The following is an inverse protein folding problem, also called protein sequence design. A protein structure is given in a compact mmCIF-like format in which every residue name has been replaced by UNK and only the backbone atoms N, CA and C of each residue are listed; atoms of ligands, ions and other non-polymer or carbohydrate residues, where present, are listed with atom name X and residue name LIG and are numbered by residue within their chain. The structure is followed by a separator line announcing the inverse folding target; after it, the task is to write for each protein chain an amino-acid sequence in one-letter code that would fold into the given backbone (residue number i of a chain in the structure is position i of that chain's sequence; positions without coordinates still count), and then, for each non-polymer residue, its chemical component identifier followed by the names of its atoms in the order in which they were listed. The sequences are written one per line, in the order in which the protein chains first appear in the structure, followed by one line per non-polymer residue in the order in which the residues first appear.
data_IF_886461493969
#
_entry.id   IF_886461493969
#
_cell.length_a   1.000
_cell.length_b   1.000
_cell.length_c   1.000
_cell.angle_alpha   90.00
_cell.angle_beta   90.00
_cell.angle_gamma   90.00
#
_symmetry.space_group_name_H-M   'P 1'
#
loop_
_entity.id
_entity.type
_entity.pdbx_description
1 polymer ?
#
# COMPACT_ATOMS: atom_id res chain seq x y z
N UNK A 1 -20.38 -13.12 1.97
CA UNK A 1 -19.27 -11.91 2.79
C UNK A 1 -19.99 -11.06 2.79
N UNK A 2 -19.86 -10.10 4.37
CA UNK A 2 -20.17 -9.36 4.75
C UNK A 2 -20.20 -7.81 3.72
N UNK A 3 -21.25 -6.67 3.82
CA UNK A 3 -20.93 -6.13 2.64
C UNK A 3 -19.83 -4.86 2.92
N UNK A 4 -19.54 -4.59 4.38
CA UNK A 4 -18.19 -3.62 5.22
C UNK A 4 -17.05 -4.50 4.27
N UNK A 5 -16.74 -5.69 4.40
CA UNK A 5 -15.21 -6.34 3.70
C UNK A 5 -15.07 -6.11 2.15
N UNK A 6 -16.49 -6.09 1.25
CA UNK A 6 -16.14 -6.15 -0.05
C UNK A 6 -15.56 -5.03 -0.75
N UNK A 7 -16.12 -3.90 -0.44
CA UNK A 7 -15.32 -2.33 -0.91
C UNK A 7 -14.07 -2.37 -0.71
N UNK A 8 -13.28 -2.22 0.26
CA UNK A 8 -11.62 -2.35 0.85
C UNK A 8 -10.52 -3.49 -0.31
N UNK A 9 -11.85 -4.87 -0.46
CA UNK A 9 -10.27 -6.09 -1.34
C UNK A 9 -11.03 -5.60 -2.68
N UNK A 10 -12.09 -4.93 -2.98
CA UNK A 10 -12.35 -4.59 -4.22
C UNK A 10 -11.46 -3.34 -4.72
N UNK A 11 -10.89 -2.54 -3.79
CA UNK A 11 -9.92 -1.51 -4.38
C UNK A 11 -8.49 -2.27 -4.53
N UNK A 12 -8.66 -3.14 -3.68
CA UNK A 12 -7.18 -4.02 -3.07
C UNK A 12 -7.01 -4.53 -4.43
N UNK A 13 -7.70 -5.18 -5.21
CA UNK A 13 -7.77 -5.92 -6.01
C UNK A 13 -7.64 -5.22 -7.90
N UNK A 14 -8.19 -4.45 -7.88
CA UNK A 14 -7.88 -3.36 -8.25
C UNK A 14 -6.33 -2.39 -8.80
N UNK A 15 -5.76 -2.22 -7.34
CA UNK A 15 -4.54 -1.95 -7.59
C UNK A 15 -3.45 -3.21 -8.03
N UNK A 16 -3.74 -4.33 -7.19
CA UNK A 16 -3.24 -5.28 -7.65
C UNK A 16 -3.21 -6.03 -9.47
N UNK A 17 -4.16 -5.09 -10.18
CA UNK A 17 -4.68 -5.36 -11.32
C UNK A 17 -3.87 -4.43 -12.33
N UNK A 18 -3.18 -3.19 -11.42
CA UNK A 18 -2.73 -2.11 -11.84
C UNK A 18 -1.69 -2.40 -12.30
N UNK A 19 -0.56 -3.07 -11.13
CA UNK A 19 0.21 -3.26 -10.90
C UNK A 19 0.97 -4.76 -11.31
N UNK A 20 -0.26 -5.32 -11.98
CA UNK A 20 0.21 -6.35 -12.75
C UNK A 20 0.61 -7.97 -11.47
N UNK A 21 0.11 -7.39 -10.50
CA UNK A 21 0.07 -8.77 -9.43
C UNK A 21 -1.06 -9.07 -8.80
N UNK A 22 -2.00 -9.43 -9.48
CA UNK A 22 -3.50 -9.95 -9.57
C UNK A 22 -3.16 -11.30 -9.07
N UNK A 23 -3.89 -11.54 -7.30
CA UNK A 23 -3.49 -12.86 -6.82
C UNK A 23 -4.40 -14.00 -7.64
N UNK A 24 -5.52 -13.10 -7.47
CA UNK A 24 -6.54 -13.97 -8.26
C UNK A 24 -6.68 -14.27 -10.15
N UNK A 25 -5.24 -13.50 -10.49
CA UNK A 25 -5.74 -14.04 -12.00
C UNK A 25 -4.37 -14.20 -12.28
N UNK A 26 -3.93 -14.73 -13.68
CA UNK A 26 -3.18 -15.22 -14.37
C UNK A 26 -1.89 -13.76 -14.21
N UNK A 27 -0.89 -14.32 -13.88
CA UNK A 27 0.23 -13.06 -13.22
C UNK A 27 0.66 -12.62 -14.37
N UNK A 28 1.06 -11.14 -14.91
CA UNK A 28 0.53 -10.30 -16.25
C UNK A 28 2.80 -10.18 -15.99
N UNK A 29 3.17 -11.13 -16.59
CA UNK A 29 4.34 -11.08 -16.63
C UNK A 29 5.25 -9.95 -17.33
N UNK A 30 4.54 -9.59 -18.27
CA UNK A 30 4.69 -8.12 -19.41
C UNK A 30 4.63 -6.67 -18.23
N UNK A 31 3.82 -7.15 -17.49
CA UNK A 31 3.70 -5.49 -16.62
C UNK A 31 4.87 -6.30 -15.32
N UNK A 32 4.98 -7.34 -14.47
CA UNK A 32 6.29 -7.22 -13.63
C UNK A 32 7.51 -6.93 -14.57
N UNK A 33 7.97 -6.99 -15.21
CA UNK A 33 8.90 -6.73 -16.38
C UNK A 33 9.22 -5.57 -16.74
N UNK A 34 7.66 -4.98 -17.40
CA UNK A 34 7.94 -3.37 -17.59
C UNK A 34 8.27 -2.71 -15.98
N UNK A 35 7.51 -2.85 -14.62
CA UNK A 35 7.73 -2.13 -13.64
C UNK A 35 9.28 -2.44 -13.18
N UNK A 36 9.78 -3.88 -13.38
CA UNK A 36 11.24 -3.47 -12.56
C UNK A 36 11.98 -3.20 -13.78
N UNK A 37 11.83 -3.06 -14.64
CA UNK A 37 12.80 -2.10 -15.95
C UNK A 37 12.19 -0.78 -15.46
N UNK A 38 11.41 -0.33 -15.13
CA UNK A 38 11.13 1.36 -14.74
C UNK A 38 11.77 1.47 -13.06
N UNK A 39 11.85 0.27 -12.45
CA UNK A 39 12.45 0.94 -11.11
C UNK A 39 13.83 0.58 -11.15
N UNK A 40 14.56 0.24 -12.04
CA UNK A 40 15.98 -0.08 -12.40
C UNK A 40 16.19 0.83 -12.89
N UNK A 41 15.63 1.41 -13.73
CA UNK A 41 15.97 2.73 -14.61
C UNK A 41 15.95 3.73 -13.93
N UNK A 42 14.79 4.28 -12.93
CA UNK A 42 14.88 5.35 -11.77
C UNK A 42 15.48 5.37 -10.74
N UNK A 43 16.35 4.01 -10.14
CA UNK A 43 17.06 3.90 -9.00
C UNK A 43 18.22 4.51 -10.08
N UNK A 44 18.93 4.02 -11.24
CA UNK A 44 20.20 3.98 -11.66
C UNK A 44 20.29 5.83 -12.02
N UNK A 45 19.30 6.03 -12.34
CA UNK A 45 19.22 7.97 -12.55
C UNK A 45 19.37 8.58 -10.72
N UNK A 46 18.76 8.11 -10.07
CA UNK A 46 19.16 8.98 -8.75
C UNK A 46 20.73 8.22 -8.20
N UNK A 47 20.96 6.93 -8.20
CA UNK A 47 22.37 7.06 -8.25
C UNK A 47 23.43 7.84 -8.92
N UNK A 48 23.08 7.99 -10.28
CA UNK A 48 23.73 9.29 -11.11
C UNK A 48 23.28 10.78 -10.64
N UNK A 49 22.31 11.15 -10.02
CA UNK A 49 22.37 12.04 -9.24
C UNK A 49 23.70 12.44 -8.17
N UNK A 50 23.93 11.77 -6.95
CA UNK A 50 24.98 11.77 -6.37
C UNK A 50 26.31 11.36 -7.65
N UNK A 51 26.77 11.18 -8.63
CA UNK A 51 27.74 11.55 -9.34
C UNK A 51 27.90 12.51 -9.90
N UNK A 52 26.94 13.19 -10.00
CA UNK A 52 26.37 14.24 -10.70
C UNK A 52 27.25 15.66 -9.91
N UNK A 53 28.25 16.09 -10.81
CA UNK A 53 29.36 17.27 -10.13
C UNK A 53 28.34 18.50 -9.81
N UNK A 54 28.29 19.14 -8.81
CA UNK A 54 27.65 20.29 -7.73
C UNK A 54 26.16 19.90 -7.01
N UNK A 55 26.56 18.85 -6.11
CA UNK A 55 25.83 18.56 -5.20
C UNK A 55 25.50 19.25 -4.04
N UNK A 56 24.65 19.92 -3.82
CA UNK A 56 24.21 20.73 -2.46
C UNK A 56 23.95 20.14 -1.35
N UNK A 57 24.07 20.45 -0.32
CA UNK A 57 23.83 19.88 1.31
C UNK A 57 21.92 19.38 0.81
N UNK A 58 21.07 20.59 0.51
CA UNK A 58 19.92 19.90 0.14
C UNK A 58 19.51 18.93 -0.95
N UNK A 59 19.87 19.30 -2.14
CA UNK A 59 19.92 18.22 -3.20
C UNK A 59 20.69 16.49 -2.82
N UNK A 60 21.35 16.69 -2.01
CA UNK A 60 21.84 15.20 -0.72
C UNK A 60 20.91 15.19 -0.38
N UNK A 61 20.77 15.81 0.33
CA UNK A 61 19.22 15.29 1.29
C UNK A 61 18.03 14.85 0.62
N UNK A 62 17.70 15.67 -0.62
CA UNK A 62 16.26 15.29 -1.29
C UNK A 62 16.40 13.75 -2.11
N UNK A 63 17.71 13.91 -2.67
CA UNK A 63 17.99 12.65 -3.43
C UNK A 63 18.27 11.71 -2.74
N UNK A 64 18.92 11.34 -1.16
CA UNK A 64 18.64 10.52 -0.07
C UNK A 64 17.12 10.30 -0.02
N UNK A 65 16.06 11.12 0.45
CA UNK A 65 14.97 10.91 0.58
C UNK A 65 14.04 10.11 -0.87
N UNK A 66 14.43 10.27 -1.61
CA UNK A 66 14.38 9.51 -2.98
C UNK A 66 14.55 8.28 -2.77
N UNK A 67 16.20 8.21 -2.56
CA UNK A 67 16.64 6.68 -2.57
C UNK A 67 15.52 6.00 -1.59
N UNK A 68 15.53 6.20 -0.66
CA UNK A 68 14.78 5.68 0.89
C UNK A 68 13.73 5.77 0.21
N UNK A 69 13.15 6.29 -0.22
CA UNK A 69 11.68 6.04 -1.01
C UNK A 69 11.66 4.63 -1.98
N UNK A 70 12.21 5.22 -3.08
CA UNK A 70 12.45 4.66 -4.14
C UNK A 70 13.02 2.66 -2.91
N UNK A 71 13.49 2.46 -2.33
CA UNK A 71 13.97 1.32 -1.64
C UNK A 71 12.68 0.41 -1.29
N UNK A 72 12.04 1.48 0.10
CA UNK A 72 10.90 1.19 0.64
C UNK A 72 9.51 0.80 -0.39
N UNK A 73 9.22 0.98 -1.15
CA UNK A 73 8.44 0.82 -2.65
C UNK A 73 9.05 -0.78 -3.04
N UNK A 74 10.26 -0.42 -3.48
CA UNK A 74 10.84 -1.99 -4.46
C UNK A 74 10.48 -2.96 -3.12
N UNK A 75 10.97 -2.48 -1.85
CA UNK A 75 11.13 -3.66 -0.96
C UNK A 75 9.05 -4.33 -0.61
N UNK A 76 8.15 -3.63 -0.87
CA UNK A 76 7.02 -3.42 -1.01
C UNK A 76 6.40 -4.47 -1.94
N UNK A 77 7.12 -3.93 -2.83
CA UNK A 77 6.68 -4.47 -4.47
C UNK A 77 6.87 -5.53 -4.55
N UNK A 78 8.22 -6.18 -3.91
CA UNK A 78 8.45 -7.69 -4.05
C UNK A 78 7.74 -8.18 -3.12
N UNK A 79 7.81 -8.08 -1.91
CA UNK A 79 7.62 -8.29 -1.20
C UNK A 79 5.78 -8.90 -1.50
N UNK A 80 5.43 -8.20 -1.92
CA UNK A 80 3.72 -8.46 -2.44
C UNK A 80 3.77 -9.75 -3.68
N UNK A 81 4.67 -9.95 -4.87
CA UNK A 81 5.36 -10.21 -5.71
C UNK A 81 5.82 -11.95 -5.40
N UNK A 82 6.00 -11.87 -4.37
CA UNK A 82 6.54 -13.23 -3.47
C UNK A 82 5.31 -13.74 -2.56
N UNK A 83 5.21 -13.28 -1.93
CA UNK A 83 3.61 -13.18 -0.93
C UNK A 83 2.72 -13.51 -1.90
N UNK A 84 2.58 -13.32 -2.99
CA UNK A 84 0.88 -13.28 -3.69
C UNK A 84 0.23 -14.64 -3.62
N UNK A 85 1.06 -15.56 -3.28
CA UNK A 85 0.18 -17.36 -2.82
C UNK A 85 -0.66 -16.96 -1.72
N UNK A 86 -0.09 -16.87 -0.46
CA UNK A 86 -0.83 -16.05 0.68
C UNK A 86 -1.65 -15.03 0.85
N UNK A 87 -1.62 -13.70 -0.23
CA UNK A 87 -2.40 -12.98 -0.43
C UNK A 87 -3.91 -13.65 -1.24
N UNK A 88 -3.47 -14.82 -2.06
CA UNK A 88 -4.60 -15.36 -2.91
C UNK A 88 -5.39 -15.82 -1.92
N UNK A 89 -4.67 -16.98 -1.20
CA UNK A 89 -5.14 -17.55 0.24
C UNK A 89 -6.61 -16.75 1.42
N UNK A 90 -5.62 -15.58 1.65
CA UNK A 90 -6.38 -14.73 2.42
C UNK A 90 -7.47 -14.38 1.40
N UNK A 91 -7.40 -14.16 0.56
CA UNK A 91 -9.04 -13.06 -0.04
C UNK A 91 -9.89 -14.22 -0.34
N UNK A 92 -9.62 -15.17 -1.13
CA UNK A 92 -10.18 -16.78 -1.00
C UNK A 92 -11.02 -16.85 -0.02
N UNK A 93 -9.86 -16.88 1.22
CA UNK A 93 -10.80 -17.16 2.93
C UNK A 93 -11.08 -16.15 2.99
N UNK A 94 -11.20 -14.65 2.68
CA UNK A 94 -12.31 -13.32 3.22
C UNK A 94 -13.86 -13.58 2.79
N UNK A 95 -14.12 -14.79 2.06
CA UNK A 95 -15.33 -14.89 2.06
C UNK A 95 -15.94 -16.15 2.91
N UNK A 96 -15.08 -16.41 3.43
CA UNK A 96 -15.62 -17.58 5.14
C UNK A 96 -15.38 -17.04 5.99
N UNK A 97 -14.92 -15.67 6.12
CA UNK A 97 -14.54 -14.67 7.59
C UNK A 97 -15.77 -14.29 7.99
N UNK A 98 -16.07 -15.33 9.09
CA UNK A 98 -17.01 -15.08 9.94
C UNK A 98 -18.60 -14.96 9.74
N UNK A 99 -18.88 -15.84 10.28
CA UNK A 99 -20.05 -16.22 10.00
C UNK A 99 -21.10 -15.82 11.53
N UNK A 100 -20.71 -14.38 11.41
CA UNK A 100 -21.17 -13.81 12.85
C UNK A 100 -22.55 -13.74 13.55
N UNK A 101 -23.64 -14.48 12.78
CA UNK A 101 -24.62 -14.90 13.02
C UNK A 101 -24.78 -15.81 14.14
N UNK A 102 -23.97 -16.85 14.27
CA UNK A 102 -23.77 -17.25 15.00
C UNK A 102 -22.90 -16.90 16.73
N UNK A 103 -22.50 -15.65 16.98
CA UNK A 103 -22.24 -15.34 18.24
C UNK A 103 -23.50 -14.69 18.76
N UNK A 104 -23.75 -13.93 20.16
CA UNK A 104 -24.49 -12.98 20.73
C UNK A 104 -24.98 -11.59 20.57
N UNK A 105 -25.85 -10.86 20.14
CA UNK A 105 -26.10 -9.64 19.52
C UNK A 105 -25.26 -8.75 20.01
N UNK A 106 -24.67 -8.62 21.40
CA UNK A 106 -24.17 -7.44 21.85
C UNK A 106 -22.71 -7.66 21.23
N UNK A 107 -22.66 -9.05 21.22
CA UNK A 107 -20.74 -9.06 20.64
C UNK A 107 -20.39 -8.53 18.97
N UNK A 108 -21.81 -9.37 18.35
CA UNK A 108 -22.09 -9.17 16.44
C UNK A 108 -22.08 -7.52 17.16
N UNK A 109 -23.51 -6.94 17.29
CA UNK A 109 -23.11 -5.56 17.20
C UNK A 109 -21.88 -4.71 17.58
N UNK A 110 -20.73 -5.26 18.75
CA UNK A 110 -19.45 -4.25 18.50
C UNK A 110 -18.73 -5.00 17.46
N UNK A 111 -18.60 -6.17 17.08
CA UNK A 111 -17.80 -6.41 16.18
C UNK A 111 -18.18 -5.89 14.57
N UNK A 112 -19.42 -5.65 14.43
CA UNK A 112 -19.77 -4.68 13.27
C UNK A 112 -19.52 -3.20 13.25
N UNK A 113 -19.44 -2.72 14.46
CA UNK A 113 -19.15 -1.17 14.63
C UNK A 113 -17.84 -1.16 14.67
N UNK A 114 -16.98 -1.97 15.54
CA UNK A 114 -15.37 -2.26 14.46
C UNK A 114 -15.25 -1.99 13.54
N UNK A 115 -15.33 -3.20 12.62
CA UNK A 115 -15.31 -3.32 11.06
C UNK A 115 -15.58 -2.40 10.21
N UNK A 116 -17.28 -1.20 10.99
CA UNK A 116 -17.49 0.19 10.49
C UNK A 116 -16.12 0.97 10.81
N UNK A 117 -15.67 1.00 11.76
CA UNK A 117 -13.97 2.15 11.74
C UNK A 117 -13.14 1.60 11.40
N UNK A 118 -12.88 0.24 10.89
CA UNK A 118 -11.23 -0.15 9.97
C UNK A 118 -11.77 0.14 8.62
N UNK A 119 -13.49 0.14 8.73
CA UNK A 119 -13.57 0.50 6.85
C UNK A 119 -13.58 1.88 6.77
N UNK A 120 -14.02 2.67 7.34
CA UNK A 120 -13.78 4.39 7.53
C UNK A 120 -11.75 4.80 7.65
N UNK A 121 -11.11 4.05 8.64
CA UNK A 121 -9.72 4.00 8.13
C UNK A 121 -9.30 3.54 7.30
N UNK A 122 -9.68 2.74 6.73
CA UNK A 122 -8.94 2.37 5.09
C UNK A 122 -9.05 3.55 4.49
N UNK A 123 -10.64 4.26 4.05
CA UNK A 123 -11.31 4.91 3.52
C UNK A 123 -10.27 6.27 3.70
N UNK A 124 -9.94 6.90 4.88
CA UNK A 124 -9.77 7.70 5.31
C UNK A 124 -8.07 8.02 3.99
N UNK A 125 -7.55 6.59 4.63
CA UNK A 125 -5.99 6.34 4.25
C UNK A 125 -5.90 6.58 2.77
N UNK A 126 -6.74 5.81 1.86
CA UNK A 126 -7.13 5.95 0.70
C UNK A 126 -7.05 7.01 0.43
N UNK A 127 -7.77 8.15 1.09
CA UNK A 127 -7.67 9.67 0.83
C UNK A 127 -6.73 10.39 0.32
N UNK A 128 -5.95 10.18 1.89
CA UNK A 128 -5.21 10.55 2.04
C UNK A 128 -3.74 10.25 0.88
N UNK A 129 -3.40 9.39 0.92
CA UNK A 129 -2.87 8.65 -0.62
C UNK A 129 -3.19 9.33 -1.65
N UNK A 130 -4.17 8.89 -2.34
CA UNK A 130 -4.86 9.92 -3.21
C UNK A 130 -4.36 10.96 -3.61
N UNK A 131 -4.99 11.84 -2.54
CA UNK A 131 -4.46 13.33 -2.18
C UNK A 131 -3.15 13.63 -2.57
N UNK A 132 -2.36 12.98 -1.44
CA UNK A 132 -0.62 13.10 -2.09
C UNK A 132 -0.03 13.02 -3.44
N UNK A 133 -0.74 11.74 -3.76
CA UNK A 133 -0.23 11.00 -5.03
C UNK A 133 -0.67 12.23 -6.39
N UNK A 134 -1.92 12.91 -6.13
CA UNK A 134 -2.37 14.17 -6.64
C UNK A 134 -1.21 15.57 -6.68
N UNK A 135 -1.18 15.47 -5.71
CA UNK A 135 -0.45 16.60 -4.93
C UNK A 135 1.10 16.41 -6.01
N UNK A 136 1.51 15.64 -5.51
CA UNK A 136 2.91 15.37 -6.15
C UNK A 136 3.02 15.03 -7.41
N UNK A 137 2.20 14.50 -8.23
CA UNK A 137 2.29 14.42 -9.06
C UNK A 137 2.48 16.15 -10.14
N UNK A 138 1.47 17.11 -9.49
CA UNK A 138 1.50 18.40 -9.97
C UNK A 138 2.78 19.45 -9.76
N UNK A 139 3.43 18.72 -8.98
CA UNK A 139 4.55 19.25 -8.29
C UNK A 139 5.34 19.67 -9.33
N UNK A 140 5.76 19.07 -10.25
CA UNK A 140 6.75 18.85 -11.51
C UNK A 140 6.29 20.18 -12.14
N UNK A 141 4.89 20.47 -12.30
CA UNK A 141 4.58 21.96 -13.16
C UNK A 141 4.39 22.60 -12.80
N UNK A 142 4.07 22.90 -11.38
CA UNK A 142 4.44 24.42 -10.64
C UNK A 142 5.98 24.94 -10.14
N UNK A 143 6.31 23.87 -9.59
CA UNK A 143 7.84 24.22 -9.45
C UNK A 143 9.19 23.71 -9.62
N UNK A 144 8.75 23.26 -10.84
CA UNK A 144 9.53 22.62 -11.51
C UNK A 144 10.36 21.60 -10.85
N UNK A 145 10.38 21.05 -9.98
CA UNK A 145 11.01 19.87 -9.42
C UNK A 145 10.45 18.53 -9.55
N UNK A 146 11.07 17.59 -10.24
CA UNK A 146 10.96 16.05 -10.16
C UNK A 146 9.81 15.50 -8.47
N UNK A 147 8.97 15.04 -9.01
CA UNK A 147 8.63 14.14 -8.12
C UNK A 147 9.68 12.90 -6.88
N UNK A 148 10.40 12.37 -7.85
CA UNK A 148 11.55 11.45 -7.32
C UNK A 148 12.86 12.21 -7.94
N UNK A 149 13.72 12.90 -7.40
CA UNK A 149 14.60 13.88 -7.56
C UNK A 149 16.05 12.51 -7.75
N UNK A 150 15.74 12.59 -9.33
CA UNK A 150 17.11 12.18 -9.72
C UNK A 150 17.25 13.09 -11.15
N UNK A 151 18.86 12.36 -11.35
CA UNK A 151 19.16 12.79 -12.82
C UNK A 151 18.36 12.95 -14.10
N UNK A 152 18.51 14.17 -14.52
CA UNK A 152 17.76 14.18 -15.70
C UNK A 152 18.31 13.90 -17.19
N UNK A 153 18.07 13.16 -17.77
CA UNK A 153 19.28 12.70 -19.42
C UNK A 153 19.02 13.95 -20.41
N UNK A 154 20.50 14.47 -20.85
CA UNK A 154 20.25 15.38 -21.76
C UNK A 154 19.42 15.57 -22.66
N UNK A 155 19.98 14.16 -23.35
CA UNK A 155 19.08 13.88 -24.48
C UNK A 155 16.89 13.56 -24.27
N UNK A 156 16.58 13.86 -23.56
CA UNK A 156 15.26 13.46 -23.03
C UNK A 156 14.54 14.61 -22.76
N UNK A 157 13.35 15.19 -23.84
CA UNK A 157 13.10 16.64 -23.63
C UNK A 157 12.18 16.55 -21.93
N UNK A 158 12.64 17.81 -20.81
CA UNK A 158 12.03 17.71 -19.47
C UNK A 158 10.92 17.00 -19.63
N UNK A 159 9.79 17.49 -20.25
CA UNK A 159 8.38 17.12 -20.12
C UNK A 159 8.01 15.73 -20.16
N UNK A 160 8.94 15.15 -21.17
CA UNK A 160 8.52 13.76 -21.35
C UNK A 160 9.38 12.80 -19.99
N UNK A 161 10.76 13.66 -19.80
CA UNK A 161 11.11 13.03 -18.30
C UNK A 161 10.11 13.10 -16.90
N UNK A 162 9.27 14.07 -17.25
CA UNK A 162 8.54 14.45 -15.87
C UNK A 162 7.28 13.58 -16.13
N UNK A 163 6.85 13.03 -17.12
CA UNK A 163 5.76 12.07 -17.92
C UNK A 163 6.12 10.66 -17.11
N UNK A 164 7.58 10.25 -17.46
CA UNK A 164 7.89 9.05 -17.30
C UNK A 164 8.18 9.45 -15.42
N UNK A 165 8.81 10.42 -15.10
CA UNK A 165 9.35 10.25 -13.44
C UNK A 165 7.59 10.07 -12.54
N UNK A 166 6.55 10.67 -13.03
CA UNK A 166 5.41 11.23 -12.48
C UNK A 166 4.53 9.37 -12.93
N UNK A 167 4.55 8.57 -13.70
CA UNK A 167 4.44 7.03 -13.95
C UNK A 167 5.00 6.30 -13.55
N UNK A 168 6.21 6.44 -12.90
CA UNK A 168 6.73 5.73 -11.59
C UNK A 168 6.44 5.63 -10.63
N UNK A 169 6.44 7.17 -10.49
CA UNK A 169 5.78 7.25 -8.92
C UNK A 169 4.31 6.73 -8.23
N UNK A 170 3.59 7.01 -9.01
CA UNK A 170 2.23 6.75 -9.48
C UNK A 170 2.49 4.86 -9.17
N UNK A 171 2.86 4.40 -9.81
CA UNK A 171 2.94 3.11 -9.84
C UNK A 171 3.56 2.12 -8.44
N UNK A 172 4.40 2.99 -8.26
CA UNK A 172 4.70 2.63 -6.86
C UNK A 172 4.13 2.83 -5.60
N UNK A 173 3.80 4.07 -5.64
CA UNK A 173 2.77 4.24 -4.66
C UNK A 173 1.33 3.19 -5.08
N UNK A 174 0.97 2.85 -5.88
CA UNK A 174 0.18 1.93 -5.48
C UNK A 174 0.23 0.73 -5.12
N UNK A 175 1.80 0.39 -5.34
CA UNK A 175 2.15 -0.71 -4.37
C UNK A 175 2.42 -0.39 -3.30
N UNK A 176 2.49 0.40 -2.60
CA UNK A 176 2.60 1.37 -1.31
C UNK A 176 1.46 1.24 -0.66
N UNK A 177 0.25 1.26 -1.14
CA UNK A 177 -0.77 1.10 -0.85
C UNK A 177 -1.86 0.13 -1.02
N UNK A 178 -1.25 -0.88 -1.71
CA UNK A 178 -1.87 -2.24 -1.95
C UNK A 178 -0.80 -2.95 -1.11
N UNK A 179 0.29 -2.73 -0.35
CA UNK A 179 1.12 -3.00 0.89
C UNK A 179 0.29 -2.93 1.56
N UNK A 180 0.05 -1.82 2.04
CA UNK A 180 -0.25 -1.24 3.35
C UNK A 180 -1.70 -1.76 3.79
N UNK A 181 -2.71 -1.65 2.95
CA UNK A 181 -4.21 -2.15 3.13
C UNK A 181 -3.67 -4.08 3.75
N UNK A 182 -3.13 -4.32 2.63
CA UNK A 182 -2.97 -6.09 2.79
C UNK A 182 -2.25 -6.52 4.04
N UNK A 183 -1.56 -5.54 5.03
CA UNK A 183 -0.99 -5.59 6.33
C UNK A 183 -2.15 -5.55 6.95
N UNK A 184 -3.33 -4.25 7.10
CA UNK A 184 -4.34 -3.99 7.99
C UNK A 184 -5.22 -5.80 7.84
N UNK A 185 -5.14 -5.71 7.16
CA UNK A 185 -6.19 -6.96 6.82
C UNK A 185 -5.47 -8.14 7.13
N UNK A 186 -3.94 -8.75 6.84
CA UNK A 186 -3.82 -9.48 7.64
C UNK A 186 -3.55 -9.48 8.67
N UNK A 187 -3.48 -8.16 9.73
CA UNK A 187 -3.71 -7.87 11.16
C UNK A 187 -4.70 -8.31 11.61
N UNK A 188 -5.81 -7.85 10.86
CA UNK A 188 -7.28 -8.06 11.12
C UNK A 188 -7.52 -10.13 11.39
N UNK A 189 -6.91 -10.52 10.48
CA UNK A 189 -7.41 -11.95 10.67
C UNK A 189 -6.32 -12.70 11.49
N UNK A 190 -5.29 -12.20 12.15
CA UNK A 190 -4.68 -13.01 13.44
C UNK A 190 -5.41 -12.87 14.65
N UNK A 191 -5.94 -11.99 14.52
CA UNK A 191 -7.88 -12.22 15.27
C UNK A 191 -8.07 -13.58 15.32
N UNK A 192 -7.68 -14.49 16.15
CA UNK A 192 -8.32 -15.78 15.77
C UNK A 192 -9.61 -16.48 16.32
N UNK A 193 -10.67 -14.94 16.16
CA UNK A 193 -12.34 -15.30 16.55
C UNK A 193 -13.03 -16.53 16.39
N UNK A 194 -12.15 -17.94 15.48
CA UNK A 194 -12.80 -18.89 15.33
C UNK A 194 -12.31 -19.86 16.84
N UNK A 195 -11.23 -19.64 17.32
CA UNK A 195 -11.42 -20.26 18.19
C UNK A 195 -11.72 -19.36 19.77
N UNK A 196 -12.35 -18.43 19.96
CA UNK A 196 -13.40 -17.83 20.71
C UNK A 196 -14.63 -19.16 21.04
N UNK A 197 -14.67 -20.07 22.25
CA UNK A 197 -15.48 -20.89 22.67
C UNK A 197 -16.26 -20.14 23.85
N UNK A 198 -15.38 -19.00 24.70
CA UNK A 198 -15.53 -19.15 25.89
C UNK A 198 -15.95 -17.39 26.01
N UNK A 199 -16.40 -17.39 27.10
CA UNK A 199 -16.75 -15.58 27.34
C UNK A 199 -15.53 -15.16 27.73
N UNK A 200 -14.18 -15.74 28.28
CA UNK A 200 -12.85 -15.32 28.49
C UNK A 200 -11.96 -15.17 27.21
N UNK A 201 -12.55 -16.01 26.56
CA UNK A 201 -11.80 -15.75 24.82
C UNK A 201 -12.30 -14.82 24.28
N UNK A 202 -13.75 -14.48 24.76
CA UNK A 202 -14.13 -12.89 23.52
C UNK A 202 -13.17 -11.69 24.68
N UNK A 203 -13.11 -12.14 25.59
CA UNK A 203 -12.16 -10.72 26.20
C UNK A 203 -10.47 -10.55 25.71
N UNK A 204 -10.41 -11.39 25.65
CA UNK A 204 -8.95 -11.43 25.32
C UNK A 204 -8.75 -11.21 23.96
N UNK A 205 -9.81 -11.76 22.53
CA UNK A 205 -9.77 -11.31 21.40
C UNK A 205 -10.21 -9.59 21.59
N UNK A 206 -10.86 -9.08 22.36
CA UNK A 206 -11.30 -7.90 22.79
C UNK A 206 -10.30 -7.07 22.75
N UNK A 207 -9.19 -7.54 23.88
CA UNK A 207 -8.09 -7.12 24.23
C UNK A 207 -6.72 -6.55 22.91
N UNK A 208 -6.62 -7.80 22.48
CA UNK A 208 -6.02 -7.92 21.24
C UNK A 208 -6.51 -6.74 20.00
N UNK A 209 -7.46 -6.88 19.69
CA UNK A 209 -8.60 -6.00 18.65
C UNK A 209 -8.42 -4.57 19.35
N UNK A 210 -8.26 -4.28 20.28
CA UNK A 210 -8.32 -3.40 20.78
C UNK A 210 -6.35 -2.45 20.79
N UNK A 211 -5.38 -3.38 21.08
CA UNK A 211 -4.48 -2.95 20.92
C UNK A 211 -3.88 -2.53 19.21
N UNK A 212 -4.27 -3.77 18.35
CA UNK A 212 -4.44 -3.75 16.96
C UNK A 212 -4.98 -1.85 16.58
N UNK A 213 -6.19 -1.45 17.26
CA UNK A 213 -6.59 -0.43 17.24
C UNK A 213 -5.80 1.07 17.73
N UNK A 214 -5.82 0.61 18.64
CA UNK A 214 -4.82 1.63 19.57
C UNK A 214 -3.42 2.26 18.82
N UNK A 215 -2.72 0.84 18.17
CA UNK A 215 -1.47 1.44 17.61
C UNK A 215 -1.70 2.16 16.07
N UNK A 216 -2.82 1.37 15.50
CA UNK A 216 -2.96 2.18 14.08
C UNK A 216 -3.63 3.46 14.63
N UNK A 217 -4.11 3.77 15.63
CA UNK A 217 -4.63 5.19 16.18
C UNK A 217 -3.18 6.04 16.43
N UNK A 218 -2.74 5.18 17.43
CA UNK A 218 -1.08 5.70 17.53
C UNK A 218 -0.39 5.92 16.62
N UNK A 219 0.26 5.42 15.57
CA UNK A 219 0.34 5.59 14.32
C UNK A 219 0.06 7.33 13.21
N UNK A 220 -1.26 7.31 13.99
CA UNK A 220 -2.13 8.71 13.28
C UNK A 220 -1.94 10.12 13.97
N UNK A 221 -1.64 9.90 15.69
CA UNK A 221 -1.34 10.55 16.47
C UNK A 221 0.11 11.62 16.30
#
# INVERSE_FOLDING_TARGET
MYPYYKRPVDVLLKLFNFIGLNPLKKLSVSLIVFDSVLLFTILTLVCMQFTHNEMTIQIFADTLESLLTISQMTVKFVTLAVKRSEIESIIRQIGKFWNLNQFELNFRNWCLKQFGKVEFLVKILLTFYLGAEALFSIIPIISNRLVIICYIPEFIPRLLFVIFNNIIYVNLGCSVIAFDVFLLNQKIRMLKFEKVKTKIDEKTCLAEMKIVIEYHNFLYR
#
